data_IF_440844767832
#
_entry.id   IF_440844767832
#
_cell.length_a   1.000
_cell.length_b   1.000
_cell.length_c   1.000
_cell.angle_alpha   90.00
_cell.angle_beta   90.00
_cell.angle_gamma   90.00
#
_symmetry.space_group_name_H-M   'P 1'
#
loop_
_entity.id
_entity.type
_entity.pdbx_description
1 polymer ?
#
# COMPACT_ATOMS: atom_id res chain seq x y z
N UNK A 1 18.12 6.11 5.67
CA UNK A 1 16.24 6.13 5.05
C UNK A 1 15.57 4.85 5.16
N UNK A 2 16.32 3.67 4.75
CA UNK A 2 15.88 2.98 4.65
C UNK A 2 15.52 1.90 5.46
N UNK A 3 16.20 2.12 6.66
CA UNK A 3 15.52 1.42 8.43
C UNK A 3 14.38 2.58 8.60
N UNK A 4 14.02 3.63 8.40
CA UNK A 4 13.44 4.43 8.59
C UNK A 4 12.30 3.77 8.28
N UNK A 5 12.02 3.76 7.07
CA UNK A 5 11.10 2.79 5.84
C UNK A 5 10.60 1.58 6.35
N UNK A 6 10.93 0.86 7.42
CA UNK A 6 10.49 -0.08 7.70
C UNK A 6 10.26 -0.03 9.22
N UNK A 7 10.41 0.78 9.83
CA UNK A 7 9.88 1.46 11.11
C UNK A 7 8.54 1.44 11.43
N UNK A 8 7.92 -0.25 11.57
CA UNK A 8 6.45 -0.23 12.02
C UNK A 8 6.56 0.35 12.86
N UNK A 9 5.35 1.46 13.39
CA UNK A 9 5.46 1.44 15.18
C UNK A 9 4.54 0.21 15.58
N UNK A 10 4.91 0.28 16.63
CA UNK A 10 4.75 -0.86 17.98
C UNK A 10 5.66 -1.92 17.72
N UNK A 11 5.98 -2.44 16.34
CA UNK A 11 6.75 -3.91 15.62
C UNK A 11 8.33 -2.75 16.27
N UNK A 12 8.66 -1.80 15.90
CA UNK A 12 9.84 -1.04 15.41
C UNK A 12 10.26 0.03 16.40
N UNK A 13 11.39 0.23 16.67
CA UNK A 13 11.53 1.77 17.28
C UNK A 13 11.63 2.81 16.12
N UNK A 14 11.45 3.96 15.99
CA UNK A 14 11.29 4.95 15.50
C UNK A 14 12.92 5.16 14.83
N UNK A 15 12.83 6.13 13.78
CA UNK A 15 14.18 6.59 13.55
C UNK A 15 14.59 8.03 13.48
N UNK A 16 15.41 8.46 14.10
CA UNK A 16 15.84 10.01 14.29
C UNK A 16 16.80 10.73 13.51
N UNK A 17 16.66 11.52 12.59
CA UNK A 17 17.70 12.42 11.77
C UNK A 17 17.52 13.39 12.54
N UNK A 18 18.97 14.18 12.56
CA UNK A 18 19.27 15.83 12.96
C UNK A 18 19.10 16.49 11.55
N UNK A 19 17.83 17.32 11.41
CA UNK A 19 17.62 18.21 10.87
C UNK A 19 17.67 19.67 10.64
N UNK A 20 17.79 20.73 9.79
CA UNK A 20 17.42 21.93 9.98
C UNK A 20 16.74 22.71 8.89
N UNK A 21 15.46 23.26 9.26
CA UNK A 21 14.46 24.07 8.62
C UNK A 21 15.15 24.50 8.17
N UNK A 22 15.74 25.62 8.27
CA UNK A 22 16.69 26.56 7.32
C UNK A 22 18.18 26.47 7.41
N UNK A 23 19.23 26.31 6.75
CA UNK A 23 20.67 26.49 6.37
C UNK A 23 21.05 27.62 7.34
N UNK A 24 22.18 26.65 8.28
CA UNK A 24 22.24 27.53 9.45
C UNK A 24 21.68 27.39 10.63
N UNK A 25 20.14 27.26 10.61
CA UNK A 25 19.38 27.26 11.85
C UNK A 25 19.46 26.00 12.86
N UNK A 26 18.77 26.24 13.67
CA UNK A 26 18.91 25.24 15.16
C UNK A 26 18.27 23.84 14.43
N UNK A 27 19.55 22.97 15.23
CA UNK A 27 18.65 21.53 14.52
C UNK A 27 18.36 21.24 15.69
N UNK A 28 17.26 20.04 15.25
CA UNK A 28 16.48 19.40 15.94
C UNK A 28 16.31 17.64 15.48
N UNK A 29 16.12 16.80 16.67
CA UNK A 29 15.92 15.78 16.39
C UNK A 29 14.30 15.33 15.52
N UNK A 30 14.02 15.16 14.61
CA UNK A 30 12.61 14.60 13.33
C UNK A 30 13.06 13.15 13.61
N UNK A 31 11.60 12.61 14.11
CA UNK A 31 10.77 11.36 14.52
C UNK A 31 10.79 10.59 13.04
N UNK A 32 11.10 9.13 12.75
CA UNK A 32 10.88 8.93 11.39
C UNK A 32 10.25 7.52 11.82
N UNK A 33 8.87 7.33 10.95
CA UNK A 33 8.33 5.84 11.26
C UNK A 33 8.20 5.36 9.21
N UNK A 34 7.71 4.22 9.56
CA UNK A 34 7.39 3.65 8.34
C UNK A 34 6.25 4.51 7.70
N UNK A 35 6.32 4.63 5.93
CA UNK A 35 5.68 5.59 4.96
C UNK A 35 4.24 5.09 5.43
N UNK A 36 4.04 3.44 5.19
CA UNK A 36 2.69 3.10 5.57
C UNK A 36 1.78 3.65 6.48
N UNK A 37 2.29 4.62 7.65
CA UNK A 37 1.07 5.39 8.41
C UNK A 37 0.57 6.22 7.46
N UNK A 38 1.05 6.86 6.56
CA UNK A 38 0.60 8.15 5.70
C UNK A 38 0.21 7.57 4.99
N UNK A 39 0.20 6.49 4.33
CA UNK A 39 -0.49 6.05 2.70
C UNK A 39 -0.04 4.59 2.69
N UNK A 40 -0.79 3.96 2.09
CA UNK A 40 -0.61 2.23 1.65
C UNK A 40 -0.16 1.83 0.31
N UNK A 41 -0.90 3.11 -0.30
CA UNK A 41 -0.44 3.11 -1.74
C UNK A 41 0.17 4.41 -2.03
N UNK A 42 1.00 4.64 -3.03
CA UNK A 42 1.33 6.41 -3.23
C UNK A 42 1.48 6.00 -4.80
N UNK A 43 0.10 6.53 -5.29
CA UNK A 43 -0.04 7.28 -6.42
C UNK A 43 -0.32 8.74 -6.47
N UNK A 44 0.64 9.66 -6.33
CA UNK A 44 0.63 11.22 -6.19
C UNK A 44 0.23 11.76 -7.77
N UNK A 45 -0.92 11.79 -7.98
CA UNK A 45 -1.57 12.71 -9.34
C UNK A 45 -1.36 13.99 -9.36
N UNK A 46 -0.60 14.70 -8.87
CA UNK A 46 0.15 15.69 -9.09
C UNK A 46 1.82 15.50 -9.93
N UNK A 47 2.31 14.40 -9.29
CA UNK A 47 3.62 14.20 -10.10
C UNK A 47 3.43 13.36 -11.52
N UNK A 48 1.99 12.47 -11.17
CA UNK A 48 1.39 11.38 -12.63
C UNK A 48 0.37 11.90 -13.39
N UNK A 49 0.03 13.10 -13.32
CA UNK A 49 -0.94 13.61 -14.07
C UNK A 49 -0.44 12.98 -15.29
N UNK A 50 -1.43 13.07 -16.21
CA UNK A 50 -1.09 13.18 -17.79
C UNK A 50 -1.34 14.42 -18.35
N UNK A 51 -1.39 15.32 -17.53
CA UNK A 51 -1.00 16.92 -18.10
C UNK A 51 0.89 17.41 -17.51
N UNK A 52 1.35 16.45 -16.16
CA UNK A 52 2.85 16.83 -16.10
C UNK A 52 3.39 16.16 -16.98
N UNK A 53 3.12 14.63 -17.35
CA UNK A 53 4.05 13.74 -17.94
C UNK A 53 4.21 14.42 -19.51
N UNK A 54 2.80 14.74 -19.55
CA UNK A 54 2.63 15.64 -21.34
C UNK A 54 3.82 16.86 -21.45
N UNK A 55 3.54 17.56 -20.15
CA UNK A 55 4.30 18.76 -20.19
C UNK A 55 5.76 18.44 -20.07
N UNK A 56 6.45 17.64 -19.51
CA UNK A 56 8.03 17.65 -19.00
C UNK A 56 8.55 16.16 -20.67
N UNK A 57 7.60 15.57 -20.98
CA UNK A 57 7.42 14.47 -22.48
C UNK A 57 8.02 15.43 -23.81
N UNK A 58 7.26 16.77 -24.02
CA UNK A 58 7.35 17.82 -24.66
C UNK A 58 5.90 17.01 -25.84
N UNK A 59 5.92 17.70 -27.10
CA UNK A 59 4.50 17.19 -27.90
C UNK A 59 4.57 16.40 -28.40
N UNK A 60 5.37 15.02 -27.69
CA UNK A 60 4.64 13.47 -27.89
C UNK A 60 4.57 12.65 -26.41
N UNK A 61 4.79 13.36 -25.35
CA UNK A 61 4.09 12.91 -24.01
C UNK A 61 2.92 11.96 -24.20
N UNK A 62 3.40 10.43 -24.00
CA UNK A 62 2.56 9.86 -23.84
C UNK A 62 1.57 9.82 -22.64
N UNK A 63 0.29 9.89 -22.43
CA UNK A 63 -0.19 10.02 -21.06
C UNK A 63 -0.10 8.66 -20.57
N UNK A 64 -0.89 8.28 -19.41
CA UNK A 64 -0.90 7.32 -18.34
C UNK A 64 -2.00 6.33 -19.28
N UNK A 65 -1.25 5.49 -20.10
CA UNK A 65 -2.15 4.36 -20.72
C UNK A 65 -2.62 3.13 -19.25
N UNK A 66 -1.83 2.79 -18.51
CA UNK A 66 -2.30 1.91 -17.77
C UNK A 66 -1.44 1.96 -16.44
N UNK A 67 -2.77 0.92 -14.90
CA UNK A 67 -1.98 1.45 -13.74
C UNK A 67 -2.63 0.09 -13.33
N UNK A 68 -1.33 -0.38 -12.88
CA UNK A 68 -1.48 -1.48 -11.85
C UNK A 68 -1.55 -1.65 -10.24
N UNK A 69 -1.95 -1.80 -9.65
CA UNK A 69 -1.54 -2.07 -8.07
C UNK A 69 -1.61 -3.38 -7.51
N UNK A 70 -0.74 -3.31 -7.07
CA UNK A 70 -0.42 -4.81 -6.89
C UNK A 70 0.08 -4.40 -5.06
N UNK A 71 -1.16 -5.19 -3.85
CA UNK A 71 -1.40 -4.74 -2.59
C UNK A 71 -1.16 -6.08 -1.81
N UNK A 72 -0.17 -6.00 -1.41
CA UNK A 72 0.79 -7.72 -0.92
C UNK A 72 0.04 -7.26 0.49
N UNK A 73 -1.20 -7.84 0.60
CA UNK A 73 -2.12 -7.98 2.10
C UNK A 73 -3.51 -8.46 1.51
N UNK A 74 -4.00 -8.60 2.53
CA UNK A 74 -6.16 -8.90 2.14
C UNK A 74 -6.12 -7.56 2.38
N UNK A 75 -7.45 -7.51 1.94
CA UNK A 75 -8.06 -6.61 2.35
C UNK A 75 -9.21 -6.51 2.79
N UNK A 76 -10.04 -7.45 3.45
CA UNK A 76 -11.14 -8.60 3.86
C UNK A 76 -10.48 -9.18 5.26
N UNK A 77 -10.10 -8.60 6.25
CA UNK A 77 -9.65 -9.20 7.56
C UNK A 77 -10.24 -10.77 8.00
N UNK A 78 -9.63 -11.57 7.89
CA UNK A 78 -10.09 -12.84 8.78
C UNK A 78 -10.84 -12.68 9.84
N UNK A 79 -11.66 -13.19 10.65
CA UNK A 79 -11.88 -12.80 12.17
C UNK A 79 -10.80 -13.93 12.82
N UNK A 80 -10.07 -12.55 13.74
CA UNK A 80 -8.82 -12.86 14.71
C UNK A 80 -9.56 -12.45 16.28
N UNK A 81 -9.84 -13.83 17.46
CA UNK A 81 -9.90 -12.85 18.30
C UNK A 81 -8.40 -12.04 18.79
N UNK A 82 -8.76 -11.04 19.34
CA UNK A 82 -7.98 -9.93 20.12
C UNK A 82 -7.97 -10.43 21.37
N UNK A 83 -6.57 -10.73 21.69
CA UNK A 83 -6.48 -10.40 23.63
C UNK A 83 -6.63 -9.26 24.23
N UNK A 84 -7.08 -9.43 25.11
CA UNK A 84 -7.14 -8.37 26.25
C UNK A 84 -6.42 -7.91 26.70
N UNK A 85 -5.13 -6.78 25.90
CA UNK A 85 -3.95 -6.01 26.57
C UNK A 85 -4.14 -4.69 24.90
N UNK A 86 -3.23 -4.04 25.76
CA UNK A 86 -3.10 -2.84 25.42
C UNK A 86 -2.38 -3.08 23.89
N UNK A 87 -1.15 -3.89 24.05
CA UNK A 87 -0.54 -4.23 22.78
C UNK A 87 -1.51 -4.82 21.90
N UNK A 88 -1.92 -5.79 22.07
CA UNK A 88 -2.84 -6.63 20.41
C UNK A 88 -4.04 -5.45 20.52
N UNK A 89 -4.55 -4.97 20.90
CA UNK A 89 -5.39 -3.90 20.70
C UNK A 89 -4.94 -2.72 19.85
N UNK A 90 -3.62 -1.91 20.31
CA UNK A 90 -3.49 -1.32 19.20
C UNK A 90 -2.25 -1.77 18.09
N UNK A 91 -2.02 -3.05 18.08
CA UNK A 91 -1.92 -3.63 17.12
C UNK A 91 -3.26 -3.63 16.00
N UNK A 92 -4.07 -4.42 16.75
CA UNK A 92 -5.30 -4.53 16.08
C UNK A 92 -6.00 -3.43 15.47
N UNK A 93 -5.92 -1.90 16.03
CA UNK A 93 -6.18 -0.94 15.38
C UNK A 93 -4.99 -0.39 14.22
N UNK A 94 -4.04 -0.46 14.40
CA UNK A 94 -3.00 -0.24 13.49
C UNK A 94 -3.25 -1.22 11.64
N UNK A 95 -3.45 -2.62 12.12
CA UNK A 95 -3.89 -3.37 11.06
C UNK A 95 -5.38 -2.80 10.59
N UNK A 96 -5.95 -2.80 11.37
CA UNK A 96 -7.52 -1.83 10.58
C UNK A 96 -7.46 -0.62 10.04
N UNK A 97 -6.74 0.03 10.54
CA UNK A 97 -6.34 1.19 9.91
C UNK A 97 -5.67 1.57 8.67
N UNK A 98 -5.19 0.17 8.62
CA UNK A 98 -3.91 0.11 7.50
C UNK A 98 -4.68 -0.53 6.19
N UNK A 99 -5.93 -1.47 6.31
CA UNK A 99 -6.57 -1.81 5.48
C UNK A 99 -7.84 -0.88 4.99
N UNK A 100 -8.04 -0.06 5.98
CA UNK A 100 -8.91 0.99 5.63
C UNK A 100 -8.36 2.36 4.60
N UNK A 101 -7.11 2.52 4.84
CA UNK A 101 -6.32 3.51 3.70
C UNK A 101 -5.85 2.80 2.68
N UNK A 102 -5.41 1.29 2.42
CA UNK A 102 -5.26 0.69 1.07
C UNK A 102 -6.70 0.54 0.55
N UNK A 103 -7.55 0.51 1.04
CA UNK A 103 -9.28 0.76 0.59
C UNK A 103 -9.24 1.96 -0.23
N UNK A 104 -9.16 2.86 0.82
CA UNK A 104 -9.24 4.51 0.68
C UNK A 104 -8.44 4.96 -0.80
N UNK A 105 -7.19 4.27 -0.45
CA UNK A 105 -6.06 4.43 -1.88
C UNK A 105 -6.10 4.15 -3.25
N UNK A 106 -6.95 2.96 -2.89
CA UNK A 106 -7.10 2.18 -4.07
C UNK A 106 -8.40 2.71 -4.70
N UNK A 107 -9.43 3.10 -4.27
CA UNK A 107 -10.77 4.15 -4.66
C UNK A 107 -10.32 5.32 -5.40
N UNK A 108 -9.26 6.35 -4.71
CA UNK A 108 -8.88 7.97 -4.84
C UNK A 108 -7.81 7.32 -6.41
N UNK A 109 -7.10 5.90 -6.33
CA UNK A 109 -6.09 5.72 -7.81
C UNK A 109 -7.47 5.19 -8.94
N UNK A 110 -8.43 4.84 -8.54
CA UNK A 110 -9.10 4.23 -9.48
C UNK A 110 -10.09 5.21 -10.27
N UNK A 111 -10.19 6.43 -8.85
CA UNK A 111 -10.74 7.90 -9.77
C UNK A 111 -10.19 8.35 -10.62
N UNK A 112 -8.80 8.03 -9.65
CA UNK A 112 -8.01 8.93 -11.07
C UNK A 112 -7.76 8.30 -12.42
N UNK A 113 -7.41 7.24 -12.36
CA UNK A 113 -7.48 6.23 -13.66
C UNK A 113 -8.54 6.58 -14.34
N UNK A 114 -9.92 6.82 -14.12
CA UNK A 114 -10.88 7.41 -14.72
C UNK A 114 -10.85 8.56 -15.21
N UNK A 115 -10.55 9.58 -14.27
CA UNK A 115 -9.86 11.03 -14.69
C UNK A 115 -9.24 11.14 -16.21
N UNK A 116 -8.16 10.25 -15.98
CA UNK A 116 -7.18 10.21 -17.08
C UNK A 116 -7.82 9.61 -18.23
N UNK A 117 -8.43 8.60 -18.25
CA UNK A 117 -8.81 7.66 -19.06
C UNK A 117 -7.70 6.97 -19.92
N UNK A 118 -7.17 6.49 -18.57
CA UNK A 118 -5.90 5.51 -18.19
C UNK A 118 -6.90 4.11 -17.79
N UNK A 119 -6.28 2.71 -17.80
CA UNK A 119 -6.84 1.52 -17.45
C UNK A 119 -6.40 1.29 -16.35
N UNK A 120 -7.28 0.12 -15.27
CA UNK A 120 -6.84 0.17 -14.03
C UNK A 120 -7.34 -1.60 -13.96
N UNK A 121 -6.50 -1.72 -12.63
CA UNK A 121 -6.38 -3.03 -12.77
C UNK A 121 -5.70 -3.15 -11.05
N UNK A 122 -6.00 -4.09 -10.42
CA UNK A 122 -5.52 -4.26 -9.06
C UNK A 122 -5.78 -5.63 -8.43
N UNK A 123 -4.88 -6.22 -8.07
CA UNK A 123 -4.63 -7.87 -7.17
C UNK A 123 -3.99 -7.44 -5.98
N UNK A 124 -4.79 -8.36 -5.14
CA UNK A 124 -4.41 -8.31 -3.19
C UNK A 124 -4.19 -10.08 -3.54
N UNK A 125 -4.01 -10.46 -2.14
CA UNK A 125 -4.17 -12.04 -1.36
C UNK A 125 -5.20 -11.87 -1.21
N UNK A 126 -5.70 -13.37 -1.95
CA UNK A 126 -6.63 -14.03 -1.93
C UNK A 126 -7.32 -13.99 -0.17
N UNK A 127 -8.94 -13.75 -0.27
CA UNK A 127 -9.25 -14.37 1.39
C UNK A 127 -9.32 -15.65 1.75
N UNK A 128 -9.02 -16.34 0.77
CA UNK A 128 -8.99 -17.66 0.51
C UNK A 128 -7.80 -18.99 1.49
N UNK A 129 -6.41 -17.52 1.85
CA UNK A 129 -5.31 -17.96 2.06
C UNK A 129 -5.33 -17.42 3.61
N UNK A 130 -4.65 -18.50 4.34
CA UNK A 130 -4.71 -18.42 5.52
C UNK A 130 -3.21 -17.80 5.32
N UNK A 131 -3.00 -16.35 6.20
CA UNK A 131 -2.01 -15.63 6.64
C UNK A 131 -1.26 -15.59 8.21
N UNK A 132 -2.10 -16.36 9.19
CA UNK A 132 -1.21 -16.86 9.65
C UNK A 132 -0.46 -17.62 10.21
N UNK A 133 0.74 -16.85 11.01
CA UNK A 133 2.01 -17.91 11.24
C UNK A 133 2.44 -17.55 12.68
N UNK A 134 2.89 -18.35 13.50
CA UNK A 134 2.98 -18.29 14.58
C UNK A 134 5.10 -17.68 15.00
N UNK A 135 5.58 -17.42 13.51
CA UNK A 135 6.78 -16.60 13.79
C UNK A 135 6.52 -15.97 12.79
N UNK A 136 6.99 -14.61 13.27
CA UNK A 136 7.20 -13.52 12.03
C UNK A 136 8.28 -14.04 10.99
N UNK A 137 8.44 -13.99 9.90
CA UNK A 137 9.05 -14.39 8.68
C UNK A 137 9.42 -16.33 8.78
N UNK A 138 8.05 -17.03 9.13
CA UNK A 138 7.87 -17.79 8.66
C UNK A 138 8.41 -18.51 7.53
N UNK A 139 9.83 -19.40 7.06
CA UNK A 139 10.25 -19.39 5.79
C UNK A 139 9.20 -20.38 5.01
N UNK A 140 8.33 -21.33 6.08
CA UNK A 140 7.15 -22.27 5.16
C UNK A 140 5.89 -21.37 4.75
N UNK A 141 5.62 -20.64 5.85
CA UNK A 141 4.44 -19.51 5.29
C UNK A 141 5.18 -18.57 4.16
N UNK A 142 6.05 -18.06 4.31
CA UNK A 142 6.82 -16.92 3.30
C UNK A 142 6.63 -17.95 1.64
N UNK A 143 7.05 -18.69 1.53
CA UNK A 143 7.36 -19.99 0.39
C UNK A 143 5.94 -20.48 -0.01
N UNK A 144 4.41 -20.12 1.05
CA UNK A 144 3.09 -20.79 0.65
C UNK A 144 2.28 -19.01 0.01
N UNK A 145 2.94 -18.49 0.38
CA UNK A 145 2.55 -16.92 -0.15
C UNK A 145 3.43 -16.54 -1.39
N UNK A 146 4.31 -16.56 -1.50
CA UNK A 146 4.96 -16.38 -2.73
C UNK A 146 4.55 -17.96 -3.71
N UNK A 147 3.98 -19.20 -3.87
CA UNK A 147 3.66 -19.89 -4.86
C UNK A 147 2.30 -19.83 -4.89
N UNK A 148 1.20 -18.89 -4.14
CA UNK A 148 -0.17 -18.21 -4.04
C UNK A 148 0.22 -16.87 -5.19
N UNK A 149 0.86 -16.16 -4.92
CA UNK A 149 1.34 -15.10 -5.67
C UNK A 149 1.99 -15.53 -7.13
N UNK A 150 2.86 -16.42 -7.26
CA UNK A 150 3.36 -16.65 -8.15
C UNK A 150 2.11 -17.29 -9.33
N UNK A 151 1.24 -18.32 -8.80
CA UNK A 151 -0.18 -18.68 -9.54
C UNK A 151 -0.74 -17.63 -9.74
N UNK A 152 -1.29 -16.78 -8.82
CA UNK A 152 -2.48 -15.75 -9.59
C UNK A 152 -1.75 -14.45 -10.74
N UNK A 153 -0.21 -14.85 -10.67
CA UNK A 153 0.29 -13.65 -11.64
C UNK A 153 0.53 -15.04 -13.31
N UNK A 154 0.55 -16.41 -12.96
CA UNK A 154 0.59 -17.01 -14.40
C UNK A 154 -1.20 -17.10 -15.18
N UNK A 155 -1.87 -17.17 -14.04
CA UNK A 155 -3.33 -17.58 -14.01
C UNK A 155 -4.32 -16.19 -14.86
N UNK A 156 -3.27 -15.21 -14.53
CA UNK A 156 -4.27 -13.57 -14.61
C UNK A 156 -5.88 -13.60 -13.74
N UNK A 157 -6.07 -14.63 -13.09
CA UNK A 157 -7.49 -15.01 -12.65
C UNK A 157 -7.81 -13.86 -11.53
N UNK A 158 -6.38 -13.15 -10.79
CA UNK A 158 -6.76 -12.39 -9.66
C UNK A 158 -6.71 -10.86 -9.65
N UNK A 159 -7.10 -10.24 -10.95
CA UNK A 159 -6.81 -8.88 -11.38
C UNK A 159 -8.03 -8.28 -11.77
N UNK A 160 -8.21 -7.05 -10.50
CA UNK A 160 -10.19 -6.94 -10.68
C UNK A 160 -9.93 -5.23 -11.54
N UNK A 161 -10.54 -4.81 -12.58
CA UNK A 161 -10.51 -3.62 -13.12
C UNK A 161 -11.62 -2.98 -11.69
N UNK A 162 -12.24 -2.65 -11.10
CA UNK A 162 -12.40 -2.21 -10.37
C UNK A 162 -12.66 -2.47 -8.68
N UNK A 163 -12.65 -1.52 -8.10
CA UNK A 163 -12.54 -1.51 -6.48
C UNK A 163 -13.86 -2.14 -6.22
N UNK A 164 -13.26 -3.25 -4.59
CA UNK A 164 -14.45 -4.05 -3.86
C UNK A 164 -15.56 -2.81 -3.73
N UNK A 165 -16.70 -3.91 -4.40
CA UNK A 165 -18.26 -3.18 -3.34
C UNK A 165 -18.82 -2.25 -5.01
N UNK A 166 -17.90 -1.90 -5.98
CA UNK A 166 -18.08 -1.59 -6.81
C UNK A 166 -19.13 -2.17 -7.97
N UNK A 167 -20.22 -2.10 -8.45
CA UNK A 167 -21.06 -3.41 -9.47
C UNK A 167 -20.71 -2.66 -10.90
N UNK A 168 -20.19 -3.27 -11.81
CA UNK A 168 -20.39 -3.18 -13.24
C UNK A 168 -21.70 -2.36 -13.89
N UNK A 169 -21.83 -0.93 -13.95
CA UNK A 169 -23.18 -0.78 -14.25
C UNK A 169 -22.94 -1.81 -15.62
N UNK A 170 -24.40 -1.82 -15.71
CA UNK A 170 -24.74 -2.98 -16.77
C UNK A 170 -24.93 -1.88 -18.29
#
# INVERSE_FOLDING_TARGET
>A
VMLASASIPVAFPPVFFEVELRPGGPRYDEMHVDGGVGARVFLNGGVFSGRTVRERGGAGGVGLEDIFVVHNGQLIPQPDPVRRSLAAIATRVIDASGRAAALGDLFRIYGYAQGEKASFQWVTIPESVDMRSDEVFDPAAMQSLYDVGYELALSRSGWSSQPPGQRSQP
#
